data_IF_271522957718
#
_entry.id   IF_271522957718
#
_cell.length_a   1.000
_cell.length_b   1.000
_cell.length_c   1.000
_cell.angle_alpha   90.00
_cell.angle_beta   90.00
_cell.angle_gamma   90.00
#
_symmetry.space_group_name_H-M   'P 1'
#
loop_
_entity.id
_entity.type
_entity.pdbx_description
1 polymer ?
#
# COMPACT_ATOMS: atom_id res chain seq x y z
N UNK A 1 22.02 12.99 -1.89
CA UNK A 1 21.68 12.75 -0.33
C UNK A 1 22.94 13.60 -0.09
N UNK A 2 22.85 14.69 1.17
CA UNK A 2 23.79 15.01 1.66
C UNK A 2 23.94 14.44 3.22
N UNK A 3 24.73 15.13 3.79
CA UNK A 3 24.99 14.48 5.33
C UNK A 3 24.56 15.98 6.33
N UNK A 4 25.10 15.41 7.56
CA UNK A 4 24.79 16.53 9.07
C UNK A 4 25.76 17.37 8.73
N UNK A 5 25.26 18.84 8.28
CA UNK A 5 25.90 20.32 8.21
C UNK A 5 25.39 21.30 8.88
N UNK A 6 25.22 22.65 8.96
CA UNK A 6 24.54 23.42 9.41
C UNK A 6 23.72 23.75 10.56
N UNK A 7 24.34 22.96 11.52
CA UNK A 7 22.71 22.86 13.28
C UNK A 7 22.24 21.34 12.67
N UNK A 8 22.18 20.84 11.55
CA UNK A 8 21.22 19.71 11.16
C UNK A 8 21.88 18.33 11.24
N UNK A 9 21.66 17.55 12.62
CA UNK A 9 22.45 16.18 12.58
C UNK A 9 22.60 14.70 11.76
N UNK A 10 21.28 15.27 10.89
CA UNK A 10 20.84 13.78 10.54
C UNK A 10 21.55 14.24 8.98
N UNK A 11 21.39 13.28 8.16
CA UNK A 11 21.23 13.06 6.47
C UNK A 11 20.41 13.37 6.40
N UNK A 12 20.04 14.35 4.86
CA UNK A 12 19.35 14.63 4.23
C UNK A 12 18.68 15.02 2.85
N UNK A 13 18.09 15.01 2.07
CA UNK A 13 17.96 14.62 0.32
C UNK A 13 16.83 15.70 0.19
N UNK A 14 17.28 16.06 -1.07
CA UNK A 14 16.20 17.18 -1.87
C UNK A 14 15.56 16.47 -3.14
N UNK A 15 14.43 17.08 -3.54
CA UNK A 15 14.01 15.77 -4.49
C UNK A 15 13.22 17.15 -5.05
N UNK A 16 13.30 16.43 -6.21
CA UNK A 16 12.35 17.82 -7.23
C UNK A 16 10.89 17.67 -7.20
N UNK A 17 10.39 18.43 -7.20
CA UNK A 17 8.58 18.67 -6.92
C UNK A 17 8.08 17.60 -8.13
N UNK A 18 6.89 17.07 -7.68
CA UNK A 18 6.00 16.43 -8.62
C UNK A 18 4.94 17.44 -8.64
N UNK A 19 4.19 17.72 -9.71
CA UNK A 19 2.69 18.53 -10.12
C UNK A 19 1.44 17.43 -9.50
N UNK A 20 0.78 18.17 -9.25
CA UNK A 20 -0.49 17.35 -8.68
C UNK A 20 -1.08 17.36 -7.73
N UNK A 21 -2.29 17.26 -7.58
CA UNK A 21 -3.07 17.64 -6.21
C UNK A 21 -2.95 16.10 -5.31
N UNK A 22 -2.79 16.11 -4.03
CA UNK A 22 -3.22 14.94 -3.15
C UNK A 22 -4.36 14.40 -3.26
N UNK A 23 -4.39 12.78 -3.51
CA UNK A 23 -5.32 12.10 -3.43
C UNK A 23 -6.72 12.19 -2.47
N UNK A 24 -5.79 12.89 -1.42
CA UNK A 24 -6.74 12.85 -0.03
C UNK A 24 -8.13 13.67 0.07
N UNK A 25 -7.03 15.00 -0.91
CA UNK A 25 -8.23 16.37 -0.91
C UNK A 25 -9.22 16.38 -2.44
N UNK A 26 -8.29 15.47 -2.91
CA UNK A 26 -9.05 15.96 -4.55
C UNK A 26 -9.75 14.71 -4.81
N UNK A 27 -11.08 15.75 -5.10
CA UNK A 27 -12.66 14.20 -5.57
C UNK A 27 -12.34 13.55 -6.95
N UNK A 28 -10.96 14.25 -7.52
CA UNK A 28 -11.00 13.57 -8.87
C UNK A 28 -10.09 12.31 -8.73
N UNK A 29 -9.51 11.97 -7.59
CA UNK A 29 -9.12 10.57 -6.88
C UNK A 29 -9.82 9.42 -7.34
N UNK A 30 -11.28 9.39 -7.46
CA UNK A 30 -12.02 8.32 -7.61
C UNK A 30 -12.71 8.23 -8.79
N UNK A 31 -11.71 8.02 -9.74
CA UNK A 31 -11.98 7.87 -11.34
C UNK A 31 -11.89 6.10 -11.74
N UNK A 32 -12.91 5.47 -12.61
CA UNK A 32 -12.38 4.64 -13.42
C UNK A 32 -10.75 4.48 -13.90
N UNK A 33 -11.17 5.98 -14.51
CA UNK A 33 -9.17 5.93 -15.02
C UNK A 33 -8.09 5.91 -14.19
N UNK A 34 -8.61 6.71 -13.07
CA UNK A 34 -7.09 6.48 -12.23
C UNK A 34 -6.86 5.04 -11.47
N UNK A 35 -8.28 4.73 -10.97
CA UNK A 35 -8.32 3.23 -10.66
C UNK A 35 -7.65 2.30 -11.80
N UNK A 36 -7.56 2.28 -12.98
CA UNK A 36 -6.81 1.21 -14.07
C UNK A 36 -5.07 2.13 -14.28
N UNK A 37 -5.29 3.17 -14.22
CA UNK A 37 -3.74 3.88 -14.25
C UNK A 37 -2.77 3.16 -12.96
N UNK A 38 -3.20 2.92 -11.93
CA UNK A 38 -2.42 2.75 -10.55
C UNK A 38 -2.42 1.41 -10.88
N UNK A 39 -3.51 0.47 -11.49
CA UNK A 39 -3.29 -0.87 -11.37
C UNK A 39 -1.99 -0.98 -12.88
N UNK A 40 -2.41 -0.53 -13.57
CA UNK A 40 -0.93 -0.16 -14.34
C UNK A 40 0.11 -0.57 -13.60
N UNK A 41 0.00 0.93 -12.99
CA UNK A 41 1.62 1.03 -12.22
C UNK A 41 1.44 -0.14 -11.30
N UNK A 42 0.80 -0.83 -10.16
CA UNK A 42 1.33 -1.76 -9.65
C UNK A 42 2.09 -2.88 -10.59
N UNK A 43 1.31 -3.05 -11.55
CA UNK A 43 1.36 -4.28 -12.76
C UNK A 43 3.06 -3.97 -13.17
N UNK A 44 3.28 -3.05 -13.59
CA UNK A 44 4.80 -2.54 -13.96
C UNK A 44 5.72 -2.30 -13.32
N UNK A 45 5.44 -1.88 -11.72
CA UNK A 45 5.83 -2.55 -10.45
C UNK A 45 6.53 -3.77 -10.01
N UNK A 46 5.43 -4.77 -9.82
CA UNK A 46 5.38 -6.34 -10.44
C UNK A 46 6.78 -6.67 -11.09
N UNK A 47 6.36 -6.51 -12.40
CA UNK A 47 7.34 -6.88 -13.55
C UNK A 47 8.26 -6.59 -13.66
N UNK A 48 8.93 -5.91 -12.54
CA UNK A 48 10.28 -4.84 -12.36
C UNK A 48 11.33 -6.68 -12.15
N UNK A 49 12.42 -6.93 -12.20
CA UNK A 49 13.50 -7.77 -11.90
C UNK A 49 13.20 -7.47 -10.28
N UNK A 50 13.17 -8.98 -9.94
CA UNK A 50 13.01 -8.59 -8.52
C UNK A 50 14.71 -9.29 -7.78
N UNK A 51 15.63 -9.48 -8.78
CA UNK A 51 17.06 -9.77 -8.53
C UNK A 51 17.90 -8.82 -7.31
N UNK A 52 18.11 -9.07 -5.77
CA UNK A 52 18.33 -7.99 -5.23
C UNK A 52 17.79 -7.15 -4.41
N UNK A 53 16.20 -7.40 -4.41
CA UNK A 53 15.51 -6.70 -3.84
C UNK A 53 15.68 -7.26 -2.32
N UNK A 54 15.19 -6.58 -1.44
CA UNK A 54 15.04 -6.43 0.19
C UNK A 54 14.01 -7.34 0.34
N UNK A 55 13.94 -8.59 1.00
CA UNK A 55 12.62 -8.96 1.43
C UNK A 55 11.70 -8.02 2.39
N UNK A 56 10.81 -8.37 2.73
CA UNK A 56 9.43 -7.90 3.46
C UNK A 56 10.19 -7.84 4.88
N UNK A 57 10.53 -6.95 5.39
CA UNK A 57 11.09 -7.07 7.51
C UNK A 57 10.82 -5.54 7.80
N UNK A 58 11.26 -5.78 9.21
CA UNK A 58 11.06 -4.56 10.53
C UNK A 58 11.07 -2.84 9.21
N UNK A 59 11.93 -2.93 8.11
CA UNK A 59 12.45 -1.71 7.79
C UNK A 59 11.20 -1.54 7.05
N UNK A 60 10.48 -2.31 6.34
CA UNK A 60 9.26 -1.88 5.73
C UNK A 60 8.01 -2.33 6.19
N UNK A 61 8.25 -2.63 7.56
CA UNK A 61 7.14 -2.19 8.83
C UNK A 61 6.22 -3.77 8.59
N UNK A 62 7.27 -4.68 8.19
CA UNK A 62 6.33 -5.93 7.78
C UNK A 62 5.74 -6.02 6.85
N UNK A 63 5.54 -4.75 5.59
CA UNK A 63 4.27 -5.28 4.71
C UNK A 63 4.81 -6.38 3.93
N UNK A 64 3.69 -6.29 3.34
CA UNK A 64 3.94 -8.16 2.38
C UNK A 64 4.66 -9.37 2.69
N UNK A 65 4.78 -9.27 4.36
CA UNK A 65 5.00 -10.40 5.37
C UNK A 65 3.62 -11.17 5.54
N UNK A 66 3.78 -12.45 5.72
CA UNK A 66 2.67 -13.12 6.28
C UNK A 66 1.77 -12.83 7.51
N UNK A 67 0.78 -12.91 7.24
CA UNK A 67 -0.42 -12.28 8.39
C UNK A 67 0.13 -13.01 9.98
N UNK A 68 0.33 -13.93 10.14
CA UNK A 68 0.57 -14.91 11.39
C UNK A 68 1.56 -13.97 12.42
N UNK A 69 2.59 -13.25 11.54
CA UNK A 69 3.64 -12.77 12.04
C UNK A 69 3.03 -11.60 12.51
N UNK A 70 2.42 -10.74 12.51
CA UNK A 70 1.29 -9.64 12.61
C UNK A 70 0.31 -10.39 13.81
N UNK A 71 0.25 -11.33 14.03
CA UNK A 71 -1.39 -11.81 14.87
C UNK A 71 -1.40 -10.69 16.10
N UNK A 72 -0.36 -11.47 17.06
CA UNK A 72 0.08 -10.90 18.56
C UNK A 72 -0.29 -9.35 18.61
N UNK A 73 0.46 -8.24 18.24
CA UNK A 73 0.74 -7.46 17.77
C UNK A 73 -0.74 -6.53 17.40
N UNK A 74 -1.65 -7.33 16.56
CA UNK A 74 -2.96 -6.81 15.98
C UNK A 74 -3.75 -6.90 16.90
N UNK A 75 -3.62 -8.30 17.67
CA UNK A 75 -4.94 -8.59 18.66
C UNK A 75 -4.79 -7.46 19.76
N UNK A 76 -3.39 -7.37 20.28
CA UNK A 76 -3.43 -6.32 21.06
C UNK A 76 -3.72 -4.81 20.63
N UNK A 77 -3.52 -4.17 19.76
CA UNK A 77 -3.90 -2.98 19.39
C UNK A 77 -5.39 -2.97 19.10
N UNK A 78 -5.79 -4.74 18.89
CA UNK A 78 -7.39 -4.18 18.83
C UNK A 78 -8.08 -3.98 20.25
N UNK A 79 -7.47 -4.95 21.01
CA UNK A 79 -8.05 -4.74 22.56
C UNK A 79 -7.69 -3.80 23.24
N UNK A 80 -6.34 -2.76 23.32
CA UNK A 80 -6.22 -1.37 23.49
C UNK A 80 -7.18 -0.14 22.70
N UNK A 81 -7.79 -0.04 21.51
CA UNK A 81 -8.80 0.28 20.78
C UNK A 81 -9.89 0.20 21.33
N UNK A 82 -9.95 -0.92 22.22
CA UNK A 82 -11.66 -0.85 23.04
C UNK A 82 -12.12 0.20 23.28
N UNK A 83 -13.14 0.72 22.66
CA UNK A 83 -13.84 1.85 22.46
C UNK A 83 -13.92 3.12 21.69
N UNK A 84 -13.09 2.69 20.75
CA UNK A 84 -12.80 3.75 19.69
C UNK A 84 -13.39 3.01 18.27
N UNK A 85 -13.48 1.40 18.39
CA UNK A 85 -13.47 0.42 17.25
C UNK A 85 -14.90 -0.64 17.76
N UNK A 86 -15.12 -1.21 16.62
CA UNK A 86 -15.88 -2.37 17.04
C UNK A 86 -14.76 -3.58 16.91
N UNK A 87 -14.13 -3.60 18.06
CA UNK A 87 -13.38 -4.82 18.57
C UNK A 87 -13.49 -6.06 18.55
N UNK A 88 -14.77 -6.51 17.96
CA UNK A 88 -15.68 -7.38 18.04
C UNK A 88 -15.40 -7.80 16.75
N UNK A 89 -16.34 -7.54 15.63
CA UNK A 89 -16.45 -7.12 14.01
C UNK A 89 -14.84 -7.43 13.65
N UNK A 90 -13.63 -6.66 13.88
CA UNK A 90 -12.65 -5.98 13.89
C UNK A 90 -11.84 -7.51 14.04
N UNK A 91 -12.13 -7.92 15.17
CA UNK A 91 -11.44 -9.41 15.45
C UNK A 91 -11.90 -10.95 14.49
N UNK A 92 -13.42 -10.43 14.27
CA UNK A 92 -14.36 -11.49 13.05
C UNK A 92 -13.56 -11.48 11.74
N UNK A 93 -12.75 -10.09 11.24
CA UNK A 93 -12.34 -9.98 9.98
C UNK A 93 -10.80 -10.18 10.42
N UNK A 94 -10.10 -9.79 11.29
CA UNK A 94 -8.65 -10.85 11.55
C UNK A 94 -8.74 -11.50 11.91
N UNK A 95 -9.67 -12.46 12.23
CA UNK A 95 -9.79 -14.16 12.05
C UNK A 95 -9.85 -14.45 10.76
N UNK A 96 -10.65 -13.72 9.67
CA UNK A 96 -11.31 -14.58 8.42
C UNK A 96 -9.95 -14.35 7.18
N UNK A 97 -9.06 -13.12 7.57
CA UNK A 97 -8.04 -12.60 6.49
C UNK A 97 -6.89 -13.73 7.47
N UNK A 98 -6.45 -14.10 8.75
CA UNK A 98 -5.85 -15.67 9.02
C UNK A 98 -5.57 -16.71 8.23
N UNK A 99 -7.04 -16.75 8.18
CA UNK A 99 -7.80 -18.11 7.51
C UNK A 99 -7.29 -18.51 5.76
N UNK A 100 -6.91 -17.11 5.40
CA UNK A 100 -6.77 -16.82 4.25
C UNK A 100 -5.68 -17.78 3.69
N UNK A 101 -4.89 -18.57 2.54
CA UNK A 101 -3.73 -19.41 2.19
C UNK A 101 -3.06 -17.88 2.30
N UNK A 102 -1.62 -18.43 2.82
CA UNK A 102 -0.15 -17.88 3.19
C UNK A 102 -0.04 -17.80 1.52
N UNK A 103 0.19 -16.55 0.73
CA UNK A 103 0.68 -16.46 -0.43
C UNK A 103 2.36 -17.19 -0.75
N UNK A 104 2.35 -17.98 -1.25
CA UNK A 104 3.35 -18.88 -1.45
C UNK A 104 4.15 -19.17 -2.82
N UNK A 105 3.62 -18.00 -3.99
CA UNK A 105 4.09 -17.57 -5.05
C UNK A 105 5.70 -17.00 -4.94
N UNK A 106 6.41 -16.95 -5.74
CA UNK A 106 7.65 -16.30 -6.14
C UNK A 106 7.44 -14.75 -5.78
N UNK A 107 8.00 -13.83 -4.51
CA UNK A 107 7.44 -12.74 -4.15
C UNK A 107 7.64 -11.59 -5.45
N UNK A 108 6.82 -10.24 -5.12
CA UNK A 108 7.06 -9.25 -6.55
C UNK A 108 7.16 -8.38 -5.63
N UNK A 109 7.76 -6.88 -6.55
CA UNK A 109 8.41 -5.82 -5.70
C UNK A 109 6.68 -5.46 -5.26
N UNK A 110 6.69 -4.97 -4.04
CA UNK A 110 5.33 -3.79 -3.54
C UNK A 110 5.60 -2.58 -3.06
N UNK A 111 5.04 -1.84 -3.52
CA UNK A 111 4.88 -0.15 -3.10
C UNK A 111 4.67 -0.71 -1.40
N UNK A 112 3.59 -1.20 -0.53
CA UNK A 112 3.49 -1.39 0.72
C UNK A 112 2.98 -0.36 1.72
N UNK A 113 2.80 0.97 1.00
CA UNK A 113 1.95 1.62 1.41
C UNK A 113 1.13 3.06 0.65
N UNK A 114 0.19 1.89 -0.28
CA UNK A 114 -0.57 2.64 -1.57
C UNK A 114 -1.93 3.36 -0.83
N UNK A 115 -1.68 4.41 0.14
CA UNK A 115 -2.57 5.31 0.86
C UNK A 115 -2.84 6.53 -0.26
N UNK A 116 -3.93 7.18 0.10
CA UNK A 116 -4.40 8.52 -0.71
C UNK A 116 -3.06 9.38 -0.82
N UNK A 117 -2.97 9.84 0.68
CA UNK A 117 -1.85 10.01 0.82
C UNK A 117 -0.45 10.38 -0.01
N UNK A 118 -0.46 9.45 -1.02
CA UNK A 118 0.94 8.84 -1.31
C UNK A 118 0.39 8.71 -2.58
N UNK A 119 -0.60 9.35 -3.79
CA UNK A 119 -0.93 9.44 -4.79
C UNK A 119 -1.22 10.90 -5.25
N UNK A 120 -0.63 11.16 -6.18
CA UNK A 120 -0.89 12.78 -6.68
C UNK A 120 -1.94 12.58 -8.19
N UNK A 121 -2.92 13.40 -8.31
CA UNK A 121 -3.82 13.48 -9.36
C UNK A 121 -3.29 14.59 -9.98
N UNK A 122 -3.62 14.89 -11.75
CA UNK A 122 -4.00 15.78 -12.12
C UNK A 122 -4.84 16.08 -13.49
N UNK A 123 -5.93 16.97 -13.39
CA UNK A 123 -6.92 16.84 -14.33
C UNK A 123 -7.24 15.22 -14.41
N UNK A 124 -7.46 15.10 -13.31
CA UNK A 124 -8.55 13.24 -13.28
C UNK A 124 -7.70 12.04 -13.36
N UNK A 125 -6.42 12.08 -13.79
CA UNK A 125 -5.84 11.13 -13.55
C UNK A 125 -4.27 11.00 -12.87
N UNK A 126 -3.84 9.86 -12.67
CA UNK A 126 -3.25 9.60 -11.88
C UNK A 126 -1.13 10.17 -12.24
N UNK A 127 -0.78 11.24 -11.09
CA UNK A 127 0.25 11.74 -11.95
C UNK A 127 1.40 11.32 -11.17
N UNK A 128 1.43 10.81 -9.96
CA UNK A 128 2.35 10.27 -9.76
C UNK A 128 1.86 9.25 -8.45
N UNK A 129 3.15 8.37 -8.08
CA UNK A 129 3.14 7.97 -6.82
C UNK A 129 4.52 7.66 -6.22
N UNK A 130 4.31 8.33 -4.85
CA UNK A 130 5.55 8.65 -3.98
C UNK A 130 5.82 7.83 -3.14
N UNK A 131 6.43 8.20 -2.10
CA UNK A 131 7.14 7.43 -0.64
C UNK A 131 7.34 6.03 -0.27
N UNK A 132 7.99 5.62 -1.06
CA UNK A 132 8.29 4.45 -1.48
C UNK A 132 9.44 3.79 -0.21
N UNK A 133 9.35 4.26 0.97
CA UNK A 133 10.12 4.10 2.45
C UNK A 133 9.38 2.43 2.63
N UNK A 134 8.60 1.81 2.48
CA UNK A 134 8.31 0.63 2.58
C UNK A 134 8.49 -0.14 0.94
N UNK A 135 8.97 0.04 0.55
CA UNK A 135 8.92 -0.75 -0.77
C UNK A 135 10.28 -2.28 -0.37
N UNK A 136 9.59 -2.93 -0.98
CA UNK A 136 10.17 -4.79 -1.04
C UNK A 136 9.64 -5.54 -1.66
N UNK A 137 10.16 -6.61 -1.66
CA UNK A 137 9.48 -8.29 -1.95
C UNK A 137 8.95 -8.64 -1.32
N UNK A 138 7.24 -8.59 -1.73
CA UNK A 138 6.75 -9.66 -0.44
C UNK A 138 5.31 -10.20 -1.25
N UNK A 139 4.16 -10.19 -0.54
CA UNK A 139 2.75 -10.25 -1.19
C UNK A 139 2.36 -9.43 -1.68
N UNK A 140 1.93 -10.09 -3.46
CA UNK A 140 0.94 -8.10 -3.90
C UNK A 140 -0.24 -7.83 -3.48
N UNK A 141 -0.98 -9.04 -2.27
CA UNK A 141 -2.17 -8.42 -2.02
C UNK A 141 -1.75 -6.97 -0.94
N UNK A 142 -0.42 -6.54 -0.64
CA UNK A 142 -0.31 -5.87 0.20
C UNK A 142 -0.17 -4.41 -0.67
N UNK A 143 -0.57 -4.06 -1.89
CA UNK A 143 -0.96 -3.02 -3.05
C UNK A 143 -2.34 -2.84 -3.39
N UNK A 144 -3.31 -3.77 -2.54
CA UNK A 144 -4.88 -3.44 -2.77
C UNK A 144 -5.24 -2.59 -2.07
N UNK A 145 -4.54 -1.94 -0.59
CA UNK A 145 -5.66 -1.06 -0.09
C UNK A 145 -6.00 -0.45 -0.93
N UNK A 146 -5.49 0.70 -2.40
CA UNK A 146 -6.46 1.57 -2.42
C UNK A 146 -7.33 0.95 -2.55
N UNK A 147 -8.02 0.27 -3.48
CA UNK A 147 -9.48 -0.76 -3.30
C UNK A 147 -10.39 -0.12 -2.05
N UNK A 148 -10.21 0.37 -0.78
CA UNK A 148 -10.28 0.44 0.34
C UNK A 148 -10.29 1.76 0.83
N UNK A 149 -8.98 2.50 0.65
CA UNK A 149 -9.16 3.46 1.06
C UNK A 149 -9.12 5.03 -0.04
N UNK A 150 -8.86 4.67 -1.41
CA UNK A 150 -9.19 5.56 -2.56
C UNK A 150 -10.27 5.03 -3.13
N UNK A 151 -10.70 3.83 -3.65
CA UNK A 151 -11.63 3.69 -4.65
C UNK A 151 -12.88 3.35 -4.46
N UNK A 152 -14.06 3.92 -4.85
CA UNK A 152 -15.82 3.23 -4.33
C UNK A 152 -16.39 2.54 -5.11
N UNK A 153 -17.30 1.75 -5.25
CA UNK A 153 -17.98 1.53 -6.41
C UNK A 153 -17.54 0.78 -7.52
N UNK A 154 -17.88 1.86 -8.64
CA UNK A 154 -17.51 1.33 -10.25
C UNK A 154 -15.61 1.43 -10.13
N UNK A 155 -14.93 2.41 -9.67
CA UNK A 155 -13.39 2.45 -9.59
C UNK A 155 -12.77 1.14 -8.53
N UNK A 156 -13.26 0.87 -7.69
CA UNK A 156 -12.65 -0.38 -7.21
C UNK A 156 -12.98 -1.67 -7.81
N UNK A 157 -14.28 -1.77 -8.38
CA UNK A 157 -14.22 -3.00 -9.73
C UNK A 157 -13.31 -2.62 -10.52
N UNK A 158 -12.80 -1.47 -11.12
CA UNK A 158 -12.06 -1.75 -12.20
C UNK A 158 -10.94 -2.18 -11.92
N UNK A 159 -10.39 -1.21 -10.77
CA UNK A 159 -8.96 -1.33 -10.10
C UNK A 159 -8.78 -3.30 -9.91
N UNK A 160 -9.92 -3.91 -8.76
CA UNK A 160 -9.76 -5.65 -9.18
C UNK A 160 -9.37 -5.83 -10.08
N UNK A 161 -10.48 -5.42 -11.24
CA UNK A 161 -10.26 -6.15 -12.43
C UNK A 161 -8.98 -6.03 -13.67
N UNK A 162 -8.44 -4.82 -13.09
CA UNK A 162 -6.87 -4.44 -13.92
C UNK A 162 -5.99 -5.02 -13.36
N UNK A 163 -5.88 -5.08 -11.49
CA UNK A 163 -5.04 -5.88 -11.34
C UNK A 163 -5.22 -7.66 -11.71
N UNK A 164 -6.16 -8.15 -12.14
CA UNK A 164 -6.34 -9.46 -12.46
C UNK A 164 -6.64 -10.16 -10.98
N UNK A 165 -6.74 -9.71 -9.58
CA UNK A 165 -6.93 -10.15 -8.42
C UNK A 165 -8.12 -11.05 -8.22
N UNK A 166 -8.21 -12.12 -6.82
CA UNK A 166 -8.73 -13.02 -7.21
C UNK A 166 -9.88 -12.67 -5.66
N UNK A 167 -10.70 -13.37 -5.26
CA UNK A 167 -11.77 -12.78 -4.11
C UNK A 167 -11.10 -13.27 -2.62
N UNK A 168 -9.25 -13.98 -2.92
CA UNK A 168 -9.32 -14.29 -1.65
C UNK A 168 -8.00 -12.95 -1.43
N UNK A 169 -7.53 -12.38 -2.08
CA UNK A 169 -7.30 -10.80 -1.83
C UNK A 169 -7.65 -9.88 -1.63
#
# INVERSE_FOLDING_TARGET
MGGPGEGYPWPWAVYRWLEGENAVDSPHADTIETAVALAQFIRALQAADPTGGPAADAGSGDRGAPLVARDAATRRAIAESRGLIDADAVNIAWEAALRAPVYDDSPVWIHGDLEPGNLLVRDGRLSAVIDFCCLCLGDPACDLIPAWSVFTDEARAAFRTALAVDDAA
#
